data_IF_887799951266
#
_entry.id   IF_887799951266
#
_cell.length_a   1.000
_cell.length_b   1.000
_cell.length_c   1.000
_cell.angle_alpha   90.00
_cell.angle_beta   90.00
_cell.angle_gamma   90.00
#
_symmetry.space_group_name_H-M   'P 1'
#
loop_
_entity.id
_entity.type
_entity.pdbx_description
1 polymer ?
#
# COMPACT_ATOMS: atom_id res chain seq x y z
N UNK A 1 7.24 17.21 -10.11
CA UNK A 1 5.64 16.99 -9.93
C UNK A 1 5.66 15.22 -9.27
N UNK A 2 4.70 14.82 -8.68
CA UNK A 2 4.58 13.78 -8.23
C UNK A 2 3.32 13.16 -8.64
N UNK A 3 3.34 11.64 -9.81
CA UNK A 3 2.26 11.27 -9.91
C UNK A 3 1.89 10.12 -9.22
N UNK A 4 0.83 10.21 -8.79
CA UNK A 4 0.45 9.28 -8.00
C UNK A 4 -0.99 8.12 -9.02
N UNK A 5 -0.72 6.57 -9.00
CA UNK A 5 -1.12 5.74 -9.94
C UNK A 5 -2.23 5.08 -9.65
N UNK A 6 -2.50 5.19 -7.83
CA UNK A 6 -3.38 3.56 -7.35
C UNK A 6 -4.39 4.10 -6.69
N UNK A 7 -5.18 5.49 -6.83
CA UNK A 7 -6.08 6.25 -6.15
C UNK A 7 -7.48 5.31 -7.24
N UNK A 8 -7.37 5.17 -8.59
CA UNK A 8 -8.60 4.38 -8.89
C UNK A 8 -8.51 3.15 -9.32
N UNK A 9 -7.16 2.57 -9.44
CA UNK A 9 -7.19 1.25 -9.83
C UNK A 9 -5.88 0.80 -9.26
N UNK A 10 -5.81 -0.83 -9.68
CA UNK A 10 -4.47 -1.48 -9.14
C UNK A 10 -4.11 -1.41 -10.66
N UNK A 11 -2.88 -0.23 -10.75
CA UNK A 11 -2.27 -0.57 -11.91
C UNK A 11 -1.24 -1.23 -12.40
N UNK A 12 -0.38 -1.98 -11.38
CA UNK A 12 0.16 -2.07 -11.32
C UNK A 12 -0.15 -3.89 -11.72
N UNK A 13 -1.13 -4.42 -10.95
CA UNK A 13 -1.74 -5.54 -11.24
C UNK A 13 -2.23 -5.55 -12.56
N UNK A 14 -2.92 -4.80 -12.67
CA UNK A 14 -4.22 -5.17 -14.50
C UNK A 14 -3.88 -4.44 -15.48
N UNK A 15 -3.01 -3.37 -15.25
CA UNK A 15 -2.29 -2.14 -16.46
C UNK A 15 -0.89 -2.01 -16.58
N UNK A 16 -0.56 -2.61 -16.16
CA UNK A 16 1.24 -2.28 -16.38
C UNK A 16 1.65 -2.08 -17.85
N UNK A 17 1.50 -3.02 -18.82
CA UNK A 17 1.52 -2.39 -19.95
C UNK A 17 1.09 -1.03 -20.49
N UNK A 18 -0.32 -0.96 -20.14
CA UNK A 18 -0.43 0.27 -20.63
C UNK A 18 -0.04 1.54 -20.21
N UNK A 19 0.22 1.66 -18.91
CA UNK A 19 1.06 2.79 -18.13
C UNK A 19 2.43 2.41 -19.09
N UNK A 20 3.08 1.84 -19.33
CA UNK A 20 3.87 2.13 -19.77
C UNK A 20 4.57 2.19 -21.41
N UNK A 21 3.13 2.14 -21.99
CA UNK A 21 3.23 2.66 -23.14
C UNK A 21 2.73 4.34 -22.98
N UNK A 22 2.01 4.72 -21.82
CA UNK A 22 1.70 6.21 -21.38
C UNK A 22 3.11 6.72 -21.09
N UNK A 23 3.79 5.98 -20.39
CA UNK A 23 5.39 6.82 -20.32
C UNK A 23 6.17 7.02 -21.37
N UNK A 24 6.08 5.70 -22.28
CA UNK A 24 6.94 6.03 -23.53
C UNK A 24 5.95 7.31 -24.15
N UNK A 25 4.88 7.61 -24.52
CA UNK A 25 4.34 8.72 -25.21
C UNK A 25 4.49 9.38 -24.31
N UNK A 26 4.76 9.96 -22.76
CA UNK A 26 5.62 11.35 -22.54
C UNK A 26 4.40 11.91 -22.00
N UNK A 27 2.81 11.22 -22.07
CA UNK A 27 2.03 11.92 -21.09
C UNK A 27 0.56 10.93 -21.22
N UNK A 28 -0.08 11.31 -20.31
CA UNK A 28 -1.48 10.92 -19.79
C UNK A 28 -2.64 11.71 -20.03
N UNK A 29 -3.95 11.35 -20.24
CA UNK A 29 -5.06 12.17 -20.42
C UNK A 29 -5.90 11.39 -19.38
N UNK A 30 -6.43 12.19 -18.51
CA UNK A 30 -7.36 11.92 -17.28
C UNK A 30 -8.85 12.70 -17.42
N UNK A 31 -9.98 11.78 -16.84
CA UNK A 31 -11.14 12.08 -17.03
C UNK A 31 -11.40 12.45 -15.87
N UNK A 32 -12.24 13.83 -15.47
CA UNK A 32 -12.50 13.75 -13.97
C UNK A 32 -13.85 12.96 -13.55
N UNK A 33 -13.87 12.44 -12.88
CA UNK A 33 -14.96 11.89 -12.55
C UNK A 33 -16.15 12.45 -11.87
N UNK A 34 -16.22 13.51 -11.30
CA UNK A 34 -17.49 14.33 -11.38
C UNK A 34 -17.86 15.18 -12.45
N UNK A 35 -16.55 15.10 -13.67
CA UNK A 35 -17.21 16.15 -14.74
C UNK A 35 -16.83 14.90 -15.84
N UNK A 36 -17.29 14.72 -16.86
CA UNK A 36 -17.14 13.02 -17.67
C UNK A 36 -16.32 14.48 -18.92
N UNK A 37 -16.75 15.46 -19.08
CA UNK A 37 -16.18 16.28 -20.30
C UNK A 37 -14.88 16.78 -20.09
N UNK A 38 -14.14 17.04 -19.04
CA UNK A 38 -12.92 17.61 -18.65
C UNK A 38 -12.05 16.47 -18.79
N UNK A 39 -11.64 16.50 -19.62
CA UNK A 39 -10.17 15.73 -19.37
C UNK A 39 -9.10 16.32 -19.51
N UNK A 40 -7.43 16.22 -18.53
CA UNK A 40 -6.29 17.10 -18.42
C UNK A 40 -5.44 15.58 -18.82
N UNK A 41 -4.29 16.78 -19.16
CA UNK A 41 -3.51 15.95 -20.05
C UNK A 41 -2.45 16.25 -19.07
N UNK A 42 -1.65 15.46 -18.28
CA UNK A 42 -0.68 15.30 -17.44
C UNK A 42 0.85 14.96 -18.10
N UNK A 43 1.59 15.63 -17.99
CA UNK A 43 3.06 15.29 -19.00
C UNK A 43 3.50 13.96 -17.88
N UNK A 44 3.98 13.39 -18.65
CA UNK A 44 5.00 12.08 -17.88
C UNK A 44 6.17 12.18 -17.94
N UNK A 45 7.14 13.07 -18.52
CA UNK A 45 8.49 13.34 -18.87
C UNK A 45 9.29 13.36 -17.64
N UNK A 46 10.57 13.00 -17.48
CA UNK A 46 10.96 12.53 -16.19
C UNK A 46 11.57 13.98 -15.65
N UNK A 47 12.19 14.89 -17.17
CA UNK A 47 11.79 16.66 -16.69
C UNK A 47 11.14 17.00 -16.07
N UNK A 48 9.63 16.54 -15.30
CA UNK A 48 8.44 17.77 -14.86
C UNK A 48 8.43 16.12 -13.80
N UNK A 49 8.60 15.31 -14.04
CA UNK A 49 8.13 14.01 -13.14
C UNK A 49 9.43 13.37 -11.95
N UNK A 50 9.30 13.80 -11.08
CA UNK A 50 10.28 14.02 -10.23
C UNK A 50 10.13 12.19 -9.49
N UNK A 51 8.81 11.88 -8.53
CA UNK A 51 8.42 10.56 -8.16
C UNK A 51 7.27 10.08 -8.81
N UNK A 52 6.85 8.67 -9.45
CA UNK A 52 5.74 7.80 -9.45
C UNK A 52 5.41 7.38 -8.34
N UNK A 53 4.43 7.29 -7.61
CA UNK A 53 4.19 6.70 -6.28
C UNK A 53 2.73 5.87 -7.05
N UNK A 54 2.61 4.18 -6.51
CA UNK A 54 2.29 3.21 -6.51
C UNK A 54 1.44 2.41 -5.89
N UNK A 55 0.38 1.80 -5.54
CA UNK A 55 -0.70 1.28 -4.88
C UNK A 55 -0.86 -0.28 -5.44
N UNK A 56 -0.21 -1.54 -4.98
CA UNK A 56 -1.25 -2.86 -5.49
C UNK A 56 -0.91 -3.57 -4.22
N UNK A 57 -1.84 -4.77 -4.77
CA UNK A 57 -2.07 -6.18 -4.16
C UNK A 57 -0.95 -6.93 -5.11
N UNK A 58 -1.01 -6.62 -6.23
CA UNK A 58 0.17 -7.73 -6.98
C UNK A 58 1.17 -7.02 -7.61
N UNK A 59 2.39 -6.91 -7.54
CA UNK A 59 3.16 -6.29 -8.15
C UNK A 59 3.88 -6.90 -9.23
N UNK A 60 3.22 -8.25 -9.26
CA UNK A 60 4.64 -9.23 -10.03
C UNK A 60 3.97 -8.60 -11.58
N UNK A 61 2.78 -8.24 -12.19
CA UNK A 61 2.99 -7.90 -13.41
C UNK A 61 3.76 -6.38 -13.79
N UNK A 62 4.13 -6.19 -12.70
CA UNK A 62 4.85 -4.61 -12.72
C UNK A 62 6.68 -4.99 -13.23
N UNK A 63 7.01 -5.88 -12.73
CA UNK A 63 8.64 -6.66 -12.20
C UNK A 63 9.13 -6.83 -13.59
N UNK A 64 9.05 -7.03 -14.63
CA UNK A 64 9.72 -6.93 -15.63
C UNK A 64 9.58 -5.78 -16.48
N UNK A 65 9.12 -4.41 -16.17
CA UNK A 65 9.20 -3.17 -16.76
C UNK A 65 10.06 -2.22 -15.73
N UNK A 66 10.58 -2.58 -14.62
CA UNK A 66 11.08 -1.65 -13.28
C UNK A 66 12.47 -1.02 -14.38
N UNK A 67 12.52 -1.31 -15.53
CA UNK A 67 14.07 -0.76 -16.24
C UNK A 67 13.40 0.32 -16.55
N UNK A 68 12.33 0.61 -17.08
CA UNK A 68 11.63 1.62 -17.79
C UNK A 68 11.34 2.68 -16.59
N UNK A 69 11.20 2.51 -15.51
CA UNK A 69 10.97 3.11 -14.18
C UNK A 69 12.06 4.02 -14.03
N UNK A 70 13.58 3.37 -14.08
CA UNK A 70 14.58 4.16 -13.39
C UNK A 70 14.68 5.46 -13.78
N UNK A 71 14.43 6.39 -14.65
CA UNK A 71 14.38 7.80 -14.94
C UNK A 71 13.36 8.35 -13.76
N UNK A 72 12.69 7.72 -12.57
CA UNK A 72 11.92 8.54 -11.93
C UNK A 72 12.15 7.64 -10.37
N UNK A 73 11.65 9.06 -9.55
CA UNK A 73 12.03 8.25 -8.41
C UNK A 73 10.75 7.34 -7.68
N UNK A 74 10.48 6.55 -7.26
CA UNK A 74 9.58 5.51 -7.12
C UNK A 74 8.70 5.15 -5.84
N UNK A 75 7.74 5.53 -5.19
CA UNK A 75 7.36 4.70 -3.65
C UNK A 75 6.37 3.92 -3.93
N UNK A 76 6.81 2.46 -3.50
CA UNK A 76 5.69 1.40 -4.08
C UNK A 76 5.11 1.32 -2.83
N UNK A 77 3.88 1.10 -2.30
CA UNK A 77 2.62 0.61 -2.03
C UNK A 77 2.27 -0.78 -2.14
N UNK A 78 2.52 -1.98 -0.84
CA UNK A 78 1.97 -3.31 -1.29
C UNK A 78 0.98 -3.85 -0.35
N UNK A 79 -0.08 -3.60 -0.60
CA UNK A 79 -0.98 -4.67 0.33
C UNK A 79 -0.27 -6.17 0.50
N UNK A 80 -0.44 -6.02 1.52
CA UNK A 80 -0.59 -7.94 2.19
C UNK A 80 -1.53 -8.03 2.85
N UNK A 81 -2.52 -9.08 2.93
CA UNK A 81 -3.01 -8.89 4.21
C UNK A 81 -3.20 -11.03 4.51
N UNK A 82 -3.34 -11.33 5.74
CA UNK A 82 -3.72 -12.63 4.78
C UNK A 82 -5.12 -13.26 5.35
N UNK A 83 -6.06 -12.38 4.57
CA UNK A 83 -7.00 -12.85 4.03
C UNK A 83 -7.04 -13.80 3.22
N UNK A 84 -8.33 -14.97 3.12
CA UNK A 84 -8.18 -15.98 1.69
C UNK A 84 -8.94 -14.92 0.71
N UNK A 85 -9.65 -15.77 -0.40
CA UNK A 85 -10.60 -15.66 -1.34
C UNK A 85 -12.15 -15.27 -1.08
N UNK A 86 -12.27 -15.66 0.34
CA UNK A 86 -13.23 -15.39 0.68
C UNK A 86 -13.59 -13.76 0.48
N UNK A 87 -12.09 -13.15 1.31
CA UNK A 87 -12.32 -11.65 1.57
C UNK A 87 -11.43 -11.18 -0.47
N UNK A 88 -10.56 -11.51 -0.48
CA UNK A 88 -9.97 -11.40 -1.53
C UNK A 88 -9.24 -12.04 -2.99
N UNK A 89 -10.62 -12.65 -3.69
CA UNK A 89 -10.79 -13.62 -4.44
C UNK A 89 -9.84 -13.75 -5.68
N UNK A 90 -9.42 -12.46 -6.13
CA UNK A 90 -8.49 -12.10 -7.25
C UNK A 90 -7.25 -11.54 -7.27
N UNK A 91 -6.77 -11.90 -5.72
CA UNK A 91 -5.60 -11.57 -5.06
C UNK A 91 -4.77 -12.93 -4.94
N UNK A 92 -3.40 -12.80 -5.77
CA UNK A 92 -2.59 -13.69 -5.52
C UNK A 92 -1.98 -14.44 -4.03
N UNK A 93 -1.57 -15.71 -3.87
CA UNK A 93 -1.96 -16.31 -2.58
C UNK A 93 -0.72 -15.44 -1.82
N UNK A 94 -0.55 -15.24 -0.48
CA UNK A 94 -0.35 -14.17 0.60
C UNK A 94 1.08 -14.60 0.51
N UNK A 95 2.06 -15.61 0.09
CA UNK A 95 3.02 -15.86 0.56
C UNK A 95 3.58 -15.57 -1.08
N UNK A 96 3.16 -15.68 -1.88
CA UNK A 96 3.59 -15.35 -3.09
C UNK A 96 3.86 -14.01 -3.55
N UNK A 97 2.82 -13.04 -3.05
CA UNK A 97 2.64 -11.95 -2.96
C UNK A 97 4.20 -11.08 -1.69
N UNK A 98 4.10 -11.55 -0.90
CA UNK A 98 5.44 -11.14 -0.03
C UNK A 98 6.95 -11.69 -1.22
N UNK A 99 6.79 -12.93 -1.70
CA UNK A 99 7.74 -13.28 -2.29
C UNK A 99 8.02 -12.07 -3.58
N UNK A 100 7.03 -11.56 -4.16
CA UNK A 100 7.00 -10.83 -5.03
C UNK A 100 7.54 -9.37 -4.24
N UNK A 101 6.91 -8.49 -3.03
CA UNK A 101 7.29 -7.65 -2.57
C UNK A 101 9.26 -7.37 -2.30
N UNK A 102 9.33 -8.90 -1.89
CA UNK A 102 11.11 -8.52 -1.65
C UNK A 102 11.84 -8.48 -3.47
N UNK A 103 11.47 -9.14 -4.04
CA UNK A 103 12.20 -8.99 -5.41
C UNK A 103 11.89 -7.25 -5.56
N UNK A 104 10.49 -6.71 -5.26
CA UNK A 104 10.37 -5.37 -5.89
C UNK A 104 11.05 -4.18 -4.63
N UNK A 105 10.99 -5.28 -3.62
CA UNK A 105 12.15 -3.79 -2.56
C UNK A 105 13.53 -4.35 -2.96
N UNK A 106 14.05 -5.25 -3.43
CA UNK A 106 15.76 -5.44 -3.55
C UNK A 106 16.03 -4.65 -4.63
N UNK A 107 14.75 -4.16 -5.83
CA UNK A 107 15.36 -3.48 -7.04
C UNK A 107 15.06 -1.76 -6.86
N UNK A 108 13.96 -1.46 -5.84
CA UNK A 108 13.81 -0.30 -5.59
C UNK A 108 14.47 0.44 -4.83
N UNK A 109 15.00 -0.35 -3.41
CA UNK A 109 15.75 0.01 -2.35
C UNK A 109 14.45 0.13 -1.09
N UNK A 110 14.64 -0.49 0.09
CA UNK A 110 14.00 -0.62 1.23
C UNK A 110 13.25 0.74 1.64
N UNK A 111 13.68 1.78 1.50
CA UNK A 111 13.11 3.23 1.42
C UNK A 111 12.07 3.58 0.80
N UNK A 112 12.02 2.95 -1.00
CA UNK A 112 10.87 2.79 -1.66
C UNK A 112 9.99 2.34 -1.55
N UNK A 113 9.79 2.04 -0.60
CA UNK A 113 8.17 0.64 -0.51
C UNK A 113 8.52 0.32 1.36
N UNK A 114 6.77 0.45 1.30
CA UNK A 114 6.05 0.19 2.39
C UNK A 114 5.10 -1.16 2.06
N UNK A 115 5.13 -1.92 3.07
CA UNK A 115 3.96 -2.21 3.59
C UNK A 115 2.91 -2.11 3.79
N UNK A 116 2.07 -2.55 3.22
CA UNK A 116 0.52 -1.69 3.78
C UNK A 116 -0.48 -3.12 4.49
N UNK A 117 -0.22 -3.43 5.63
CA UNK A 117 -1.66 -4.47 6.42
C UNK A 117 -2.56 -3.73 6.18
N UNK A 118 -3.83 -3.33 5.15
CA UNK A 118 -4.94 -2.57 5.25
C UNK A 118 -5.84 -3.02 4.45
N UNK A 119 -7.45 -3.06 4.48
CA UNK A 119 -7.94 -2.71 6.06
C UNK A 119 -7.36 -4.41 6.81
N UNK A 120 -7.29 -3.69 8.17
CA UNK A 120 -8.19 -4.87 9.27
C UNK A 120 -9.63 -4.64 9.27
N UNK A 121 -9.66 -5.54 9.28
CA UNK A 121 -11.45 -6.04 9.83
C UNK A 121 -11.33 -7.04 10.85
N UNK A 122 -12.52 -7.09 12.00
CA UNK A 122 -12.35 -8.38 12.98
C UNK A 122 -13.93 -8.94 13.04
N UNK A 123 -13.76 -9.95 12.69
CA UNK A 123 -14.99 -10.83 12.69
C UNK A 123 -15.05 -11.86 13.38
N UNK A 124 -16.28 -13.02 13.25
CA UNK A 124 -16.02 -14.71 13.99
C UNK A 124 -13.99 -15.18 13.37
N UNK A 125 -14.35 -14.87 12.57
CA UNK A 125 -12.87 -16.00 12.15
C UNK A 125 -11.77 -14.91 12.37
N UNK A 126 -11.84 -13.77 11.58
CA UNK A 126 -10.34 -12.96 11.56
C UNK A 126 -10.51 -12.28 13.16
N UNK A 127 -10.10 -12.75 14.26
CA UNK A 127 -10.03 -12.22 15.53
C UNK A 127 -8.72 -11.51 15.80
N UNK A 128 -9.08 -10.78 16.85
CA UNK A 128 -7.88 -10.17 17.36
C UNK A 128 -6.53 -10.50 17.79
N UNK A 129 -6.61 -11.82 18.11
CA UNK A 129 -5.66 -12.83 18.79
C UNK A 129 -4.72 -13.52 17.37
N UNK A 130 -6.06 -13.69 15.94
CA UNK A 130 -5.35 -13.95 15.17
C UNK A 130 -4.52 -12.70 13.81
N UNK A 131 -5.29 -11.68 14.60
CA UNK A 131 -4.68 -10.30 13.61
C UNK A 131 -3.20 -10.53 14.37
N UNK A 132 -3.14 -10.87 15.38
CA UNK A 132 -1.66 -10.54 16.61
C UNK A 132 -0.74 -11.89 15.89
N UNK A 133 -1.39 -12.88 15.54
CA UNK A 133 -0.41 -13.84 15.20
C UNK A 133 -0.23 -13.99 13.74
N UNK A 134 -1.35 -13.40 12.70
CA UNK A 134 -0.81 -13.56 10.99
C UNK A 134 0.69 -12.15 11.06
N UNK A 135 0.06 -11.27 11.68
CA UNK A 135 0.98 -9.84 11.15
C UNK A 135 2.61 -10.35 12.09
N UNK A 136 2.51 -11.29 12.74
CA UNK A 136 3.86 -11.69 13.82
C UNK A 136 4.41 -12.51 12.18
N UNK A 137 3.95 -13.33 11.93
CA UNK A 137 4.65 -14.01 10.88
C UNK A 137 5.11 -13.56 9.54
N UNK A 138 3.98 -12.72 9.33
CA UNK A 138 4.12 -11.72 8.23
C UNK A 138 4.90 -10.63 8.13
N UNK A 139 5.46 -9.78 9.52
CA UNK A 139 6.70 -9.58 9.83
C UNK A 139 7.85 -9.61 9.82
N UNK A 140 8.05 -10.86 10.18
CA UNK A 140 8.93 -11.77 9.84
C UNK A 140 9.68 -12.08 9.05
N UNK A 141 8.73 -12.23 7.87
CA UNK A 141 9.18 -12.77 6.48
C UNK A 141 9.34 -11.46 5.52
N UNK A 142 8.92 -10.28 5.76
CA UNK A 142 9.38 -9.01 5.50
C UNK A 142 10.60 -8.23 6.11
N UNK A 143 11.10 -8.49 7.45
CA UNK A 143 12.28 -8.69 7.91
C UNK A 143 13.35 -8.10 6.89
N UNK A 144 13.77 -6.63 6.83
CA UNK A 144 14.95 -6.23 6.13
C UNK A 144 14.63 -6.02 4.57
N UNK A 145 13.14 -6.20 4.19
CA UNK A 145 12.99 -5.66 2.82
C UNK A 145 11.79 -4.26 3.43
N UNK A 146 11.56 -3.97 4.08
CA UNK A 146 11.03 -2.97 4.74
C UNK A 146 11.05 -1.79 5.22
N UNK A 147 10.87 -0.85 6.07
CA UNK A 147 11.23 0.02 7.19
C UNK A 147 9.40 0.52 7.85
N UNK A 148 8.72 0.25 6.75
CA UNK A 148 7.44 1.10 7.20
C UNK A 148 6.10 -0.14 6.83
N UNK A 149 5.38 -0.33 7.82
CA UNK A 149 4.05 -0.72 7.81
C UNK A 149 2.86 -0.02 7.77
N UNK A 150 2.21 0.37 7.03
CA UNK A 150 0.91 1.19 6.98
C UNK A 150 -0.62 0.23 7.09
N UNK A 151 -0.95 0.40 8.25
CA UNK A 151 -2.04 -0.17 8.81
C UNK A 151 -3.46 0.75 8.98
N UNK A 152 -4.84 0.24 8.45
CA UNK A 152 -5.66 1.13 9.33
C UNK A 152 -6.64 0.03 9.09
N UNK A 153 -8.28 -0.03 9.81
CA UNK A 153 -8.95 -0.55 9.65
C UNK A 153 -10.39 -0.31 8.85
N UNK A 154 -10.71 -1.22 8.04
CA UNK A 154 -12.30 -1.31 7.72
C UNK A 154 -12.96 0.00 7.65
N UNK A 155 -13.07 0.81 6.44
CA UNK A 155 -13.92 1.85 6.65
C UNK A 155 -15.59 1.49 5.76
N UNK A 156 -16.27 1.76 6.40
CA UNK A 156 -17.86 1.29 6.05
C UNK A 156 -18.41 2.17 4.89
N UNK A 157 -17.93 2.58 3.64
CA UNK A 157 -18.27 3.43 3.01
C UNK A 157 -19.45 2.62 1.57
N UNK A 158 -19.97 3.38 0.75
CA UNK A 158 -21.17 2.72 -0.23
C UNK A 158 -20.99 1.56 -0.95
N UNK A 159 -19.66 1.59 -1.40
CA UNK A 159 -18.59 0.50 -1.70
C UNK A 159 -18.39 -0.48 -0.83
N UNK A 160 -18.06 -1.30 0.06
CA UNK A 160 -17.84 -1.63 1.07
C UNK A 160 -19.11 -2.11 1.39
N UNK A 161 -20.30 -1.74 1.67
CA UNK A 161 -21.63 -1.94 1.81
C UNK A 161 -22.43 -2.82 0.73
N UNK A 162 -21.95 -2.68 -0.60
CA UNK A 162 -22.59 -3.10 -1.24
C UNK A 162 -21.90 -4.42 -1.72
N UNK A 163 -20.27 -4.78 -1.50
CA UNK A 163 -19.55 -5.91 -2.16
C UNK A 163 -19.28 -6.66 -0.60
N UNK A 164 -19.36 -5.65 0.63
CA UNK A 164 -19.50 -7.03 1.67
C UNK A 164 -20.30 -6.62 3.20
N UNK A 165 -21.76 -6.51 2.85
CA UNK A 165 -22.76 -6.40 3.48
C UNK A 165 -22.70 -6.61 4.85
N UNK A 166 -21.65 -7.85 5.37
CA UNK A 166 -21.49 -7.90 6.66
C UNK A 166 -20.41 -7.06 7.23
N UNK A 167 -19.51 -6.72 6.62
CA UNK A 167 -18.82 -5.76 7.14
C UNK A 167 -18.95 -4.48 8.02
N UNK A 168 -18.10 -4.66 9.25
CA UNK A 168 -18.91 -3.90 10.60
C UNK A 168 -17.22 -2.89 11.05
N UNK A 169 -17.58 -1.68 11.28
CA UNK A 169 -16.62 -0.63 11.92
C UNK A 169 -15.64 -2.03 12.73
N UNK A 170 -14.90 -1.92 13.07
CA UNK A 170 -13.59 -2.23 14.17
C UNK A 170 -14.20 -1.40 15.12
N UNK A 171 -14.56 -2.20 16.60
CA UNK A 171 -14.50 -1.40 18.04
C UNK A 171 -13.57 -0.64 18.34
N UNK A 172 -13.17 0.45 18.59
CA UNK A 172 -12.23 1.18 19.44
C UNK A 172 -11.22 0.58 20.49
N UNK A 173 -11.87 0.03 21.28
CA UNK A 173 -11.13 -1.28 22.01
C UNK A 173 -10.33 -1.96 21.09
N UNK A 174 -10.84 -2.69 20.24
CA UNK A 174 -10.20 -3.14 19.12
C UNK A 174 -8.95 -3.07 18.61
N UNK A 175 -9.27 -2.06 17.96
CA UNK A 175 -8.45 -0.80 16.89
C UNK A 175 -7.14 -0.76 17.98
N UNK A 176 -7.25 -0.32 19.78
CA UNK A 176 -6.00 0.42 20.21
C UNK A 176 -5.49 -1.23 20.48
N UNK A 177 -6.11 -2.23 21.06
CA UNK A 177 -6.00 -3.81 21.57
C UNK A 177 -4.73 -4.36 19.83
N UNK A 178 -5.36 -4.31 18.90
CA UNK A 178 -4.57 -4.89 17.65
C UNK A 178 -3.34 -3.40 17.43
N UNK A 179 -3.80 -2.49 17.73
CA UNK A 179 -2.54 -1.42 17.01
C UNK A 179 -1.45 -1.65 17.97
N UNK A 180 -1.69 -1.51 19.02
CA UNK A 180 -0.89 -1.46 19.67
C UNK A 180 0.27 -3.12 19.72
N UNK A 181 -0.31 -3.95 19.90
CA UNK A 181 0.38 -5.25 19.44
C UNK A 181 1.46 -5.19 18.31
N UNK A 182 0.58 -4.84 17.36
CA UNK A 182 1.41 -4.61 15.74
C UNK A 182 2.49 -2.94 15.89
N UNK A 183 2.52 -2.62 17.05
CA UNK A 183 3.82 -1.61 16.85
C UNK A 183 4.67 -2.24 17.46
N UNK A 184 4.63 -3.13 19.02
CA UNK A 184 5.68 -4.06 19.02
C UNK A 184 5.90 -4.98 18.30
N UNK A 185 5.27 -5.72 17.64
CA UNK A 185 5.34 -6.39 16.81
C UNK A 185 6.78 -5.92 15.39
N UNK A 186 6.27 -4.77 15.45
CA UNK A 186 6.23 -4.16 13.99
C UNK A 186 8.24 -3.33 14.60
N UNK A 187 8.25 -2.89 15.82
CA UNK A 187 9.28 -2.62 16.07
C UNK A 187 10.58 -3.74 16.36
N UNK A 188 9.96 -4.74 16.67
CA UNK A 188 11.00 -5.96 17.24
C UNK A 188 11.52 -6.33 15.58
N UNK A 189 10.71 -5.99 14.30
CA UNK A 189 11.48 -6.41 13.32
C UNK A 189 11.49 -5.95 12.26
N UNK A 190 12.45 -4.38 12.73
CA UNK A 190 12.71 -3.41 12.55
C UNK A 190 11.32 -1.96 11.75
N UNK A 191 10.39 -2.21 11.75
CA UNK A 191 9.54 -1.33 11.00
C UNK A 191 8.99 -0.44 11.92
N UNK A 192 8.66 0.63 11.23
CA UNK A 192 7.26 1.83 11.84
C UNK A 192 6.33 1.37 11.36
N UNK A 193 4.88 1.63 12.05
CA UNK A 193 3.53 1.58 11.94
C UNK A 193 3.62 2.93 11.78
N UNK A 194 2.55 3.11 10.64
CA UNK A 194 2.04 4.55 10.17
C UNK A 194 0.28 4.08 10.12
N UNK A 195 -0.31 4.43 10.75
CA UNK A 195 -1.79 4.70 10.61
C UNK A 195 -2.29 5.44 9.42
N UNK A 196 -2.94 4.72 8.56
CA UNK A 196 -3.65 5.99 7.71
C UNK A 196 -4.65 6.35 7.89
N UNK A 197 -5.01 8.10 8.10
CA UNK A 197 -6.23 8.48 8.48
C UNK A 197 -7.02 7.61 9.99
N UNK A 198 -6.26 7.16 10.98
CA UNK A 198 -6.90 6.48 11.90
C UNK A 198 -6.76 7.39 13.05
N UNK A 199 -6.71 8.62 12.72
CA UNK A 199 -6.21 9.75 13.77
C UNK A 199 -4.87 9.39 14.71
N UNK A 200 -4.60 9.72 15.96
CA UNK A 200 -3.63 9.93 16.62
C UNK A 200 -4.01 8.90 17.68
N UNK A 201 -4.89 8.02 17.55
CA UNK A 201 -4.90 7.43 19.04
C UNK A 201 -3.70 6.41 19.16
N UNK A 202 -3.01 5.95 18.60
CA UNK A 202 -2.03 5.18 18.50
C UNK A 202 -0.56 5.43 18.30
N UNK A 203 -0.81 6.91 18.36
CA UNK A 203 0.47 7.64 18.73
C UNK A 203 1.42 7.73 20.05
N UNK A 204 0.53 7.25 20.84
CA UNK A 204 0.53 7.20 22.26
C UNK A 204 1.32 5.75 22.74
N UNK A 205 1.28 4.80 21.43
CA UNK A 205 2.11 3.88 21.98
C UNK A 205 3.46 3.26 20.62
N UNK A 206 3.75 4.70 20.10
CA UNK A 206 4.70 4.54 18.99
C UNK A 206 4.77 4.24 17.78
N UNK A 207 3.26 4.66 17.01
CA UNK A 207 3.01 4.61 16.05
C UNK A 207 3.19 6.09 15.55
N UNK A 208 4.19 6.30 14.42
CA UNK A 208 4.31 7.48 13.79
C UNK A 208 2.85 7.95 12.98
N UNK A 209 2.02 8.67 13.43
CA UNK A 209 0.76 9.62 12.75
C UNK A 209 1.04 10.84 12.17
N UNK A 210 2.39 10.64 11.43
CA UNK A 210 2.84 11.92 10.64
C UNK A 210 1.76 12.18 9.42
N UNK A 211 1.53 10.84 8.86
CA UNK A 211 1.09 10.52 7.38
C UNK A 211 1.90 8.98 6.95
N UNK A 212 1.38 8.40 6.16
CA UNK A 212 2.27 7.41 5.23
C UNK A 212 2.63 8.12 3.77
N UNK A 213 2.46 9.30 3.38
CA UNK A 213 2.61 9.94 1.95
C UNK A 213 3.41 11.22 2.34
N UNK A 214 4.37 11.35 2.99
CA UNK A 214 5.15 12.81 3.61
C UNK A 214 6.30 13.19 2.69
N UNK A 215 6.09 14.69 2.66
CA UNK A 215 7.44 15.12 1.89
C UNK A 215 8.82 14.61 2.22
N UNK A 216 8.98 13.94 3.95
CA UNK A 216 10.05 13.33 4.01
C UNK A 216 10.13 11.84 3.56
N UNK A 217 9.01 11.09 3.48
CA UNK A 217 8.92 9.78 2.89
C UNK A 217 9.59 10.19 1.63
N UNK A 218 9.25 10.61 0.59
CA UNK A 218 9.67 11.01 -0.59
C UNK A 218 10.68 10.97 -0.72
N UNK A 219 11.10 12.14 0.14
CA UNK A 219 12.53 12.70 -0.31
C UNK A 219 13.68 11.56 0.21
N UNK A 220 13.17 10.31 1.24
CA UNK A 220 14.38 9.11 1.53
C UNK A 220 13.83 8.34 0.15
N UNK A 221 12.92 8.01 -0.24
CA UNK A 221 12.92 7.38 -1.55
C UNK A 221 13.79 7.80 -2.63
N UNK A 222 13.86 9.25 -2.86
CA UNK A 222 14.37 10.16 -4.22
C UNK A 222 16.46 10.31 -3.46
N UNK A 223 16.40 10.14 -2.97
CA UNK A 223 18.07 10.21 -2.12
C UNK A 223 18.83 8.69 -1.89
N UNK A 224 18.17 7.99 -2.47
CA UNK A 224 18.59 6.67 -2.20
C UNK A 224 19.30 5.98 -3.63
#
# INVERSE_FOLDING_TARGET
MIIQTGMRTDIPAFYSEWLMNRIQEGFVLVRNPYNPTQVTKYSLSPEVVDLIAFCTKNPAPMLPFMEQLTPYGQYWFVTITPYGRDIEPNVPDTGTVMDHFKILSDIVGVDSIGWRYDPILVDATHTVEWHISEFEKMAAVLHGYTETCVISFIDIYKKVERNFPEAKAVSRRDRITIGKALIEIAAKYGMTVRPCAEGNDLAAYGADCSGCMTVATFEKALHN
#
